data_IF_698409073372
#
_entry.id   IF_698409073372
#
_cell.length_a   1.000
_cell.length_b   1.000
_cell.length_c   1.000
_cell.angle_alpha   90.00
_cell.angle_beta   90.00
_cell.angle_gamma   90.00
#
_symmetry.space_group_name_H-M   'P 1'
#
loop_
_entity.id
_entity.type
_entity.pdbx_description
1 polymer ?
#
# COMPACT_ATOMS: atom_id res chain seq x y z
N UNK A 1 14.41 -4.46 9.84
CA UNK A 1 15.19 -5.50 9.58
C UNK A 1 13.82 -6.62 8.55
N UNK A 2 12.62 -7.07 8.83
CA UNK A 2 12.18 -7.49 7.69
C UNK A 2 11.71 -7.11 6.07
N UNK A 3 11.54 -6.35 6.54
CA UNK A 3 11.44 -4.95 5.66
C UNK A 3 12.52 -4.53 4.80
N UNK A 4 13.71 -4.46 5.39
CA UNK A 4 15.15 -4.59 4.65
C UNK A 4 15.60 -2.79 5.42
N UNK A 5 14.89 -2.66 6.04
CA UNK A 5 15.26 -0.89 6.21
C UNK A 5 16.69 -1.15 7.50
N UNK A 6 16.93 -2.35 8.37
CA UNK A 6 18.29 -2.25 9.22
C UNK A 6 18.57 -4.16 8.11
N UNK A 7 19.69 -3.48 8.68
CA UNK A 7 20.97 -4.97 8.48
C UNK A 7 20.65 -5.73 9.05
N UNK A 8 21.14 -7.17 9.52
CA UNK A 8 20.77 -7.75 10.57
C UNK A 8 22.11 -8.54 10.68
N UNK A 9 22.34 -8.41 11.90
CA UNK A 9 23.87 -9.07 12.61
C UNK A 9 23.84 -10.19 12.45
N UNK A 10 23.47 -11.01 12.97
CA UNK A 10 23.19 -12.70 12.45
C UNK A 10 21.70 -13.10 12.12
N UNK A 11 21.89 -14.42 11.73
CA UNK A 11 20.77 -15.44 11.47
C UNK A 11 20.00 -14.87 9.93
N UNK A 12 19.28 -15.98 9.73
CA UNK A 12 18.97 -15.49 8.31
C UNK A 12 16.90 -15.46 8.42
N UNK A 13 16.54 -14.46 7.58
CA UNK A 13 15.34 -14.24 7.16
C UNK A 13 15.09 -15.24 6.00
N UNK A 14 13.89 -16.07 6.21
CA UNK A 14 13.96 -16.84 5.08
C UNK A 14 12.07 -16.63 5.05
N UNK A 15 11.22 -16.09 3.26
CA UNK A 15 9.75 -16.04 3.42
C UNK A 15 9.54 -17.09 2.23
N UNK A 16 8.28 -17.78 2.82
CA UNK A 16 7.82 -18.38 1.74
C UNK A 16 8.90 -19.81 0.92
N UNK A 17 9.70 -20.10 1.76
CA UNK A 17 11.31 -21.14 1.38
C UNK A 17 12.31 -20.41 0.74
N UNK A 18 11.71 -18.61 0.47
CA UNK A 18 13.18 -18.07 -0.28
C UNK A 18 14.25 -17.24 0.76
N UNK A 19 15.36 -17.37 1.11
CA UNK A 19 16.41 -16.32 1.88
C UNK A 19 16.01 -15.20 1.05
N UNK A 20 15.78 -14.09 2.35
CA UNK A 20 15.75 -12.63 1.75
C UNK A 20 16.96 -12.19 2.36
N UNK A 21 17.48 -12.45 3.25
CA UNK A 21 18.17 -12.08 4.45
C UNK A 21 19.09 -10.51 3.66
N UNK A 22 19.92 -11.48 2.62
CA UNK A 22 20.45 -9.56 1.84
C UNK A 22 19.50 -9.45 0.88
N UNK A 23 18.30 -9.10 0.48
CA UNK A 23 17.67 -8.64 -0.53
C UNK A 23 17.60 -7.13 -0.14
N UNK A 24 17.95 -6.49 -1.10
CA UNK A 24 17.74 -5.07 -1.09
C UNK A 24 16.41 -5.04 -0.53
N UNK A 25 15.78 -3.59 -0.21
CA UNK A 25 14.56 -3.00 0.27
C UNK A 25 13.48 -3.12 -0.53
N UNK A 26 14.20 -2.77 -2.22
CA UNK A 26 13.17 -2.24 -3.09
C UNK A 26 12.26 -3.83 -3.53
N UNK A 27 13.52 -4.41 -3.47
CA UNK A 27 13.16 -6.14 -3.65
C UNK A 27 12.37 -7.01 -2.69
N UNK A 28 12.46 -6.38 -1.85
CA UNK A 28 11.72 -6.88 -0.29
C UNK A 28 10.28 -6.30 -0.81
N UNK A 29 10.13 -5.37 -0.64
CA UNK A 29 8.71 -4.44 -1.11
C UNK A 29 7.60 -5.31 -1.91
N UNK A 30 8.18 -5.88 -2.99
CA UNK A 30 7.29 -6.67 -3.49
C UNK A 30 7.14 -7.71 -2.78
N UNK A 31 7.60 -8.24 -2.01
CA UNK A 31 7.13 -9.15 -1.15
C UNK A 31 5.97 -8.72 0.28
N UNK A 32 6.98 -8.24 0.69
CA UNK A 32 6.17 -7.32 2.15
C UNK A 32 5.41 -6.15 2.14
N UNK A 33 4.49 -6.65 2.68
CA UNK A 33 3.57 -4.93 2.27
C UNK A 33 3.45 -4.50 3.86
N UNK A 34 3.88 -3.37 4.17
CA UNK A 34 4.23 -2.65 5.18
C UNK A 34 2.91 -1.29 5.20
N UNK A 35 1.97 -1.62 6.34
CA UNK A 35 1.43 -0.40 7.22
C UNK A 35 2.04 0.36 8.17
N UNK A 36 1.82 1.43 7.87
CA UNK A 36 2.68 2.39 8.97
C UNK A 36 1.45 2.94 10.21
N UNK A 37 1.80 2.83 11.21
CA UNK A 37 1.21 3.53 12.11
C UNK A 37 0.30 4.90 12.00
N UNK A 38 1.23 5.86 11.09
CA UNK A 38 0.93 6.82 10.73
C UNK A 38 0.29 6.85 9.25
N UNK A 39 -0.65 6.92 8.48
CA UNK A 39 -0.68 6.43 7.39
C UNK A 39 -0.25 7.95 6.49
N UNK A 40 0.27 8.86 6.82
CA UNK A 40 0.70 9.61 5.47
C UNK A 40 2.39 9.38 5.64
N UNK A 41 2.89 8.27 6.32
CA UNK A 41 4.17 7.75 6.00
C UNK A 41 4.19 6.81 4.51
N UNK A 42 2.83 6.50 4.44
CA UNK A 42 3.07 5.47 2.82
C UNK A 42 2.30 5.76 2.01
N UNK A 43 2.15 7.28 2.06
CA UNK A 43 1.41 7.90 1.08
C UNK A 43 2.16 8.81 0.31
N UNK A 44 1.64 9.51 -0.71
CA UNK A 44 2.22 10.95 -1.63
C UNK A 44 0.50 11.74 -0.65
N UNK A 45 1.08 12.53 -0.28
CA UNK A 45 0.05 13.68 0.29
C UNK A 45 -0.39 14.66 -0.57
N UNK A 46 0.36 15.00 -1.62
CA UNK A 46 -0.18 16.03 -2.91
C UNK A 46 -0.26 14.70 -4.58
N UNK A 47 -0.35 13.69 -4.41
CA UNK A 47 -1.03 12.79 -5.35
C UNK A 47 -2.26 12.04 -4.91
N UNK A 48 -3.04 12.01 -6.19
CA UNK A 48 -4.53 11.80 -6.02
C UNK A 48 -4.54 10.29 -5.31
N UNK A 49 -5.72 9.66 -5.20
CA UNK A 49 -6.40 8.60 -4.70
C UNK A 49 -6.12 7.54 -5.75
N UNK A 50 -6.23 7.86 -7.20
CA UNK A 50 -6.20 7.19 -8.70
C UNK A 50 -4.34 6.98 -8.55
N UNK A 51 -3.43 7.92 -8.41
CA UNK A 51 -2.09 8.42 -8.64
C UNK A 51 -1.35 7.45 -7.09
N UNK A 52 -1.63 7.52 -6.52
CA UNK A 52 -0.58 6.44 -5.08
C UNK A 52 -1.46 4.85 -5.09
N UNK A 53 -2.47 4.32 -5.75
CA UNK A 53 -2.69 3.20 -6.21
C UNK A 53 -2.38 2.71 -7.52
N UNK A 54 -1.69 4.01 -8.37
CA UNK A 54 -1.35 3.36 -9.71
C UNK A 54 0.43 3.25 -9.40
N UNK A 55 1.13 3.89 -7.96
CA UNK A 55 2.44 3.99 -8.00
C UNK A 55 2.34 2.65 -6.72
N UNK A 56 1.61 2.00 -5.78
CA UNK A 56 1.57 0.97 -5.50
C UNK A 56 1.22 -0.39 -6.30
N UNK A 57 0.62 0.05 -7.63
CA UNK A 57 0.32 -1.27 -8.32
C UNK A 57 1.73 -1.48 -9.05
N UNK A 58 2.15 -0.41 -9.05
CA UNK A 58 3.88 -0.58 -10.01
C UNK A 58 4.57 -1.56 -9.52
N UNK A 59 4.46 -2.19 -7.90
CA UNK A 59 5.10 -3.20 -7.77
C UNK A 59 5.09 -4.54 -8.18
N UNK A 60 3.94 -4.32 -8.75
CA UNK A 60 3.95 -5.92 -9.94
C UNK A 60 4.77 -5.94 -10.65
N UNK A 61 5.63 -5.00 -10.97
CA UNK A 61 6.64 -5.09 -12.50
C UNK A 61 5.71 -4.20 -13.51
N UNK A 62 5.07 -4.02 -13.38
CA UNK A 62 4.12 -2.93 -14.68
C UNK A 62 5.30 -1.69 -14.55
N UNK A 63 5.50 -0.81 -15.77
CA UNK A 63 6.29 0.43 -15.80
C UNK A 63 5.05 1.06 -15.63
N UNK A 64 5.51 2.14 -14.46
CA UNK A 64 4.60 3.82 -14.19
C UNK A 64 4.46 4.42 -15.15
N UNK A 65 5.86 4.35 -16.22
CA UNK A 65 5.78 5.30 -16.85
C UNK A 65 5.34 5.45 -18.33
N UNK A 66 4.90 4.19 -18.69
CA UNK A 66 4.41 3.16 -19.60
C UNK A 66 3.07 4.46 -20.15
N UNK A 67 2.36 4.63 -18.96
CA UNK A 67 0.72 5.64 -19.99
C UNK A 67 -0.11 6.19 -18.57
N UNK A 68 -0.58 7.17 -19.13
CA UNK A 68 -1.89 7.80 -18.58
C UNK A 68 -2.23 6.60 -17.67
N UNK A 69 -3.21 6.55 -16.33
CA UNK A 69 -3.42 5.07 -15.55
C UNK A 69 -5.16 4.99 -16.59
N UNK A 70 -5.00 4.09 -17.50
CA UNK A 70 -5.39 3.44 -18.59
C UNK A 70 -7.40 3.27 -17.97
N UNK A 71 -7.59 3.10 -18.40
CA UNK A 71 -9.71 3.18 -18.33
C UNK A 71 -10.26 1.34 -17.03
N UNK A 72 -9.19 0.49 -17.78
CA UNK A 72 -8.46 -0.78 -17.08
C UNK A 72 -8.74 -0.88 -15.98
N UNK A 73 -7.69 -0.06 -15.35
CA UNK A 73 -6.87 -0.02 -14.25
C UNK A 73 -7.36 0.95 -13.28
N UNK A 74 -8.29 2.39 -13.94
CA UNK A 74 -8.97 3.12 -12.91
C UNK A 74 -10.52 1.76 -12.55
N UNK A 75 -10.77 1.28 -13.32
CA UNK A 75 -12.22 0.44 -12.91
C UNK A 75 -11.46 -0.56 -11.70
N UNK A 76 -10.66 -1.71 -12.09
CA UNK A 76 -10.11 -2.36 -10.68
C UNK A 76 -10.03 -1.31 -9.98
N UNK A 77 -8.94 -0.46 -9.71
CA UNK A 77 -9.17 0.88 -8.44
C UNK A 77 -10.50 0.93 -7.56
N UNK A 78 -11.51 1.34 -8.74
CA UNK A 78 -12.82 1.46 -8.01
C UNK A 78 -13.17 0.74 -7.61
N UNK A 79 -13.60 -0.76 -8.15
CA UNK A 79 -13.99 -1.90 -7.58
C UNK A 79 -13.50 -1.78 -6.19
N UNK A 80 -12.22 -2.01 -6.22
CA UNK A 80 -11.88 -2.61 -4.81
C UNK A 80 -11.75 -1.18 -3.80
N UNK A 81 -11.66 -0.19 -4.01
CA UNK A 81 -12.12 0.66 -3.61
C UNK A 81 -13.31 0.98 -2.84
N UNK A 82 -14.24 0.56 -3.79
CA UNK A 82 -16.03 0.05 -3.26
C UNK A 82 -16.13 -0.76 -2.19
N UNK A 83 -15.72 -2.00 -2.02
CA UNK A 83 -15.45 -2.90 -0.98
C UNK A 83 -15.45 -2.40 0.81
N UNK A 84 -14.71 -1.31 0.72
CA UNK A 84 -14.55 -0.37 1.49
C UNK A 84 -16.31 0.30 2.13
N UNK A 85 -17.17 0.75 0.97
CA UNK A 85 -18.45 1.66 1.62
C UNK A 85 -18.12 2.92 2.00
N UNK A 86 -17.27 3.85 1.76
CA UNK A 86 -16.32 5.15 2.33
C UNK A 86 -17.05 6.17 1.01
N UNK A 87 -17.23 5.47 -0.10
CA UNK A 87 -17.67 6.65 -1.37
C UNK A 87 -15.62 6.87 -2.17
N UNK A 88 -14.78 6.15 -1.71
CA UNK A 88 -13.88 6.73 -2.21
C UNK A 88 -13.82 6.63 -3.67
N UNK A 89 -14.03 5.35 -4.32
CA UNK A 89 -14.68 4.83 -5.41
C UNK A 89 -15.23 5.81 -6.21
N UNK A 90 -15.91 6.70 -6.28
CA UNK A 90 -15.99 8.40 -6.62
C UNK A 90 -15.51 9.69 -6.56
N UNK A 91 -14.62 9.77 -5.75
CA UNK A 91 -13.06 10.61 -5.37
C UNK A 91 -11.95 10.52 -5.63
N UNK A 92 -12.09 9.15 -6.42
CA UNK A 92 -10.31 8.59 -7.38
C UNK A 92 -9.57 9.43 -7.41
N UNK A 93 -10.06 11.20 -8.32
CA UNK A 93 -9.61 12.11 -7.97
C UNK A 93 -8.94 13.26 -7.28
N UNK A 94 -9.43 12.87 -5.86
CA UNK A 94 -9.17 13.96 -4.48
C UNK A 94 -7.52 13.58 -4.23
N UNK A 95 -6.72 14.83 -3.55
CA UNK A 95 -5.55 14.00 -2.92
C UNK A 95 -5.55 13.89 -1.66
N UNK A 96 -4.73 12.76 -1.67
CA UNK A 96 -4.75 11.87 0.21
C UNK A 96 -4.61 13.06 1.27
N UNK A 97 -3.54 14.26 0.88
CA UNK A 97 -3.67 15.01 1.91
C UNK A 97 -4.90 15.67 1.97
N UNK A 98 -6.01 15.65 1.78
CA UNK A 98 -7.83 16.32 1.86
C UNK A 98 -8.52 14.69 2.28
N UNK A 99 -8.38 13.71 2.77
CA UNK A 99 -8.73 12.77 3.14
C UNK A 99 -9.14 12.61 4.69
N UNK A 100 -9.94 12.15 5.60
CA UNK A 100 -10.05 11.92 6.92
C UNK A 100 -8.88 10.98 6.80
N UNK A 101 -8.63 10.48 8.58
CA UNK A 101 -7.41 9.66 9.17
C UNK A 101 -8.32 8.26 8.45
N UNK A 102 -9.10 7.76 8.39
CA UNK A 102 -9.93 6.92 8.20
C UNK A 102 -10.08 6.13 7.01
N UNK A 103 -10.64 7.21 6.05
CA UNK A 103 -10.25 7.20 4.82
C UNK A 103 -8.87 7.41 4.44
N UNK A 104 -7.67 7.80 5.15
CA UNK A 104 -6.48 7.56 4.64
C UNK A 104 -5.66 6.00 4.55
N UNK A 105 -6.37 5.82 5.94
CA UNK A 105 -6.21 4.38 6.71
C UNK A 105 -6.82 2.93 5.54
N UNK A 106 -7.69 3.39 4.53
CA UNK A 106 -8.41 2.40 3.94
C UNK A 106 -7.43 2.73 2.53
N UNK A 107 -7.11 3.54 1.91
CA UNK A 107 -6.19 3.62 0.61
C UNK A 107 -5.22 3.17 1.04
N UNK A 108 -3.96 3.65 2.82
CA UNK A 108 -2.85 3.34 2.82
C UNK A 108 -3.21 1.24 2.84
N UNK A 109 -4.17 1.07 3.20
CA UNK A 109 -4.27 -0.42 3.33
C UNK A 109 -4.54 -1.01 1.81
N UNK A 110 -5.33 -0.53 1.38
CA UNK A 110 -5.55 -0.72 -0.17
C UNK A 110 -4.34 -0.70 -0.98
N UNK A 111 -3.25 0.34 -0.87
CA UNK A 111 -1.78 0.40 -1.65
C UNK A 111 -1.23 -0.75 -1.15
N UNK A 112 -1.12 -1.53 0.07
CA UNK A 112 0.06 -2.58 0.52
C UNK A 112 -0.67 -3.81 -0.06
N UNK A 113 -2.56 -3.66 -0.36
CA UNK A 113 -2.30 -5.44 -0.89
C UNK A 113 -3.04 -5.23 -1.89
N UNK A 114 -2.97 -4.18 -2.79
CA UNK A 114 -3.56 -4.18 -3.88
C UNK A 114 -2.89 -5.01 -5.15
N UNK A 115 -1.35 -5.13 -4.66
CA UNK A 115 -0.60 -6.26 -5.22
C UNK A 115 -0.13 -7.29 -4.24
N UNK A 116 -0.65 -8.73 -4.26
CA UNK A 116 -0.61 -9.16 -3.03
C UNK A 116 0.18 -9.52 -2.83
N UNK A 117 1.08 -9.41 -0.99
CA UNK A 117 2.35 -9.45 -0.65
C UNK A 117 2.18 -11.10 -0.01
N UNK A 118 3.48 -11.22 0.21
CA UNK A 118 3.53 -12.61 1.04
C UNK A 118 3.83 -12.37 2.32
N UNK A 119 3.93 -11.52 2.82
CA UNK A 119 3.82 -11.07 4.19
C UNK A 119 2.96 -9.78 4.36
N UNK A 120 2.25 -9.11 5.45
CA UNK A 120 1.63 -7.84 5.21
C UNK A 120 1.79 -7.87 7.17
N UNK A 121 2.39 -6.76 7.40
CA UNK A 121 2.98 -5.95 8.46
C UNK A 121 2.52 -4.89 8.94
N UNK A 122 1.57 -5.03 10.00
CA UNK A 122 0.54 -4.10 10.40
C UNK A 122 0.88 -3.73 11.67
N UNK A 123 1.07 -2.22 11.69
CA UNK A 123 1.64 -1.58 12.82
C UNK A 123 0.60 -0.26 13.33
N UNK A 124 0.16 -1.28 14.46
CA UNK A 124 -1.43 -0.12 15.59
C UNK A 124 -1.92 0.81 13.97
N UNK A 125 -2.45 -0.25 13.17
CA UNK A 125 -3.42 0.17 11.78
C UNK A 125 -4.67 0.29 12.44
N UNK A 126 -5.50 -0.08 13.67
CA UNK A 126 -6.62 0.26 14.31
C UNK A 126 -6.38 1.30 14.86
N UNK A 127 -5.35 2.01 15.06
CA UNK A 127 -5.67 3.49 15.91
C UNK A 127 -6.72 4.54 15.43
N UNK A 128 -6.49 4.54 14.24
CA UNK A 128 -7.06 5.94 13.56
C UNK A 128 -8.40 5.40 13.17
N UNK A 129 -8.89 3.93 13.24
CA UNK A 129 -9.97 3.96 13.17
C UNK A 129 -11.48 3.87 13.98
N UNK A 130 -12.32 4.58 13.82
CA UNK A 130 -13.88 5.01 14.41
C UNK A 130 -14.09 3.46 14.96
N UNK A 131 -14.50 3.53 16.67
CA UNK A 131 -14.94 1.98 16.94
C UNK A 131 -16.10 1.46 16.25
N UNK A 132 -16.42 2.26 15.65
CA UNK A 132 -17.87 1.58 14.31
C UNK A 132 -16.82 0.91 13.33
N UNK A 133 -15.49 0.99 12.82
CA UNK A 133 -15.14 0.49 11.81
C UNK A 133 -13.87 -0.31 11.57
N UNK A 134 -13.81 -0.88 12.79
CA UNK A 134 -12.23 -1.16 13.41
C UNK A 134 -13.05 -2.52 13.57
#
# INVERSE_FOLDING_TARGET
>A
MICGTFEQDKGRIILDGKDISFMPEHKRARLVGRVFQDPMKGTAPNMTIEENLALAYSRAGSSFFSQAIGKKKREYFREHLARFDMGLEDRMKTKIGLLSGGQRQVVTLLMCTIVTPKLLLLDEHTAALDPVTA
#
